data_IF_775071407785
#
_entry.id   IF_775071407785
#
_cell.length_a   1.000
_cell.length_b   1.000
_cell.length_c   1.000
_cell.angle_alpha   90.00
_cell.angle_beta   90.00
_cell.angle_gamma   90.00
#
_symmetry.space_group_name_H-M   'P 1'
#
loop_
_entity.id
_entity.type
_entity.pdbx_description
1 polymer ?
#
# COMPACT_ATOMS: atom_id res chain seq x y z
N UNK A 1 -26.64 40.94 20.46
CA UNK A 1 -26.07 39.41 20.72
C UNK A 1 -25.33 38.35 20.37
N UNK A 2 -24.14 38.67 20.58
CA UNK A 2 -22.63 38.18 19.99
C UNK A 2 -23.02 36.49 20.56
N UNK A 3 -23.11 35.79 19.86
CA UNK A 3 -22.93 34.20 20.29
C UNK A 3 -21.56 33.45 20.13
N UNK A 4 -21.61 33.08 21.12
CA UNK A 4 -19.96 32.62 21.58
C UNK A 4 -19.24 31.93 20.93
N UNK A 5 -18.18 31.58 21.03
CA UNK A 5 -16.88 31.29 20.35
C UNK A 5 -16.76 29.46 20.72
N UNK A 6 -17.60 28.97 21.37
CA UNK A 6 -17.39 28.04 22.15
C UNK A 6 -17.60 26.44 21.02
N UNK A 7 -17.61 26.45 19.92
CA UNK A 7 -17.95 25.41 18.78
C UNK A 7 -17.15 25.52 18.06
N UNK A 8 -16.29 26.31 17.75
CA UNK A 8 -15.22 26.48 17.08
C UNK A 8 -13.77 26.00 17.61
N UNK A 9 -13.51 25.86 18.82
CA UNK A 9 -12.67 24.98 19.76
C UNK A 9 -12.97 23.76 19.82
N UNK A 10 -14.33 23.22 20.02
CA UNK A 10 -15.05 21.86 20.49
C UNK A 10 -14.26 21.16 19.01
N UNK A 11 -14.75 21.73 18.02
CA UNK A 11 -14.54 20.74 16.35
C UNK A 11 -13.18 20.75 16.19
N UNK A 12 -12.31 21.96 16.06
CA UNK A 12 -10.57 21.33 16.02
C UNK A 12 -10.01 20.47 16.76
N UNK A 13 -10.60 20.39 18.06
CA UNK A 13 -9.62 19.16 18.88
C UNK A 13 -10.06 18.30 18.26
N UNK A 14 -11.34 17.57 17.96
CA UNK A 14 -12.04 16.58 17.78
C UNK A 14 -11.54 16.64 16.16
N UNK A 15 -11.26 17.13 15.76
CA UNK A 15 -10.88 16.96 14.04
C UNK A 15 -9.02 16.49 14.48
N UNK A 16 -8.47 16.83 15.19
CA UNK A 16 -6.93 16.93 15.22
C UNK A 16 -6.98 14.88 15.73
N UNK A 17 -8.02 15.00 16.96
CA UNK A 17 -8.14 13.43 16.96
C UNK A 17 -8.26 12.89 16.52
N UNK A 18 -9.64 12.26 15.34
CA UNK A 18 -9.96 11.70 14.66
C UNK A 18 -8.73 11.68 13.34
N UNK A 19 -8.17 12.60 12.85
CA UNK A 19 -6.78 12.53 12.17
C UNK A 19 -5.94 11.80 12.42
N UNK A 20 -5.68 11.54 13.73
CA UNK A 20 -4.64 11.07 13.98
C UNK A 20 -4.98 9.33 14.58
N UNK A 21 -6.37 9.32 14.74
CA UNK A 21 -7.15 8.01 14.63
C UNK A 21 -6.67 7.18 12.82
N UNK A 22 -7.16 8.11 12.01
CA UNK A 22 -7.38 7.71 10.81
C UNK A 22 -5.45 7.48 10.39
N UNK A 23 -4.94 8.46 10.50
CA UNK A 23 -3.23 7.87 10.58
C UNK A 23 -3.40 6.61 10.99
N UNK A 24 -3.45 6.41 12.42
CA UNK A 24 -2.78 4.97 13.16
C UNK A 24 -3.92 3.75 12.59
N UNK A 25 -5.08 3.96 12.18
CA UNK A 25 -5.70 2.88 11.25
C UNK A 25 -5.05 2.56 10.43
N UNK A 26 -4.74 3.28 8.95
CA UNK A 26 -3.90 2.86 8.23
C UNK A 26 -2.91 2.51 8.09
N UNK A 27 -2.18 3.15 9.18
CA UNK A 27 -0.71 2.27 9.15
C UNK A 27 -0.87 1.05 9.54
N UNK A 28 -1.61 0.49 10.85
CA UNK A 28 -1.98 -0.82 11.02
C UNK A 28 -2.06 -1.83 9.76
N UNK A 29 -3.64 -1.07 9.15
CA UNK A 29 -4.26 -2.31 8.03
C UNK A 29 -3.11 -1.83 6.93
N UNK A 30 -2.53 -1.08 6.89
CA UNK A 30 -1.62 -1.29 5.33
C UNK A 30 -0.34 -2.64 6.18
N UNK A 31 0.28 -2.33 7.20
CA UNK A 31 1.23 -3.10 8.03
C UNK A 31 0.95 -4.64 7.69
N UNK A 32 -0.35 -5.05 8.26
CA UNK A 32 -1.11 -6.33 8.03
C UNK A 32 -1.22 -7.00 6.45
N UNK A 33 -1.52 -5.83 5.90
CA UNK A 33 -1.48 -6.35 4.02
C UNK A 33 -0.49 -6.82 3.64
N UNK A 34 0.42 -5.89 4.03
CA UNK A 34 1.99 -6.10 3.84
C UNK A 34 2.54 -7.42 4.47
N UNK A 35 2.55 -7.62 5.16
CA UNK A 35 2.77 -8.88 6.41
C UNK A 35 2.28 -10.07 5.65
N UNK A 36 1.21 -9.91 5.56
CA UNK A 36 0.22 -11.13 4.41
C UNK A 36 0.58 -10.97 3.30
N UNK A 37 0.67 -10.33 2.66
CA UNK A 37 1.59 -10.43 1.04
C UNK A 37 2.87 -10.86 1.17
N UNK A 38 3.82 -10.38 2.40
CA UNK A 38 5.17 -11.02 2.66
C UNK A 38 4.53 -12.16 2.82
N UNK A 39 3.62 -13.06 3.69
CA UNK A 39 3.75 -13.92 3.50
C UNK A 39 3.94 -15.62 2.46
N UNK A 40 2.79 -14.81 1.59
CA UNK A 40 2.20 -15.34 0.27
C UNK A 40 3.48 -15.26 -0.69
N UNK A 41 4.10 -14.34 -0.29
CA UNK A 41 5.46 -14.28 -1.50
C UNK A 41 6.60 -13.91 -0.79
N UNK A 42 7.27 -14.84 -0.66
CA UNK A 42 8.30 -14.87 0.20
C UNK A 42 9.81 -14.21 -0.62
N UNK A 43 10.76 -13.86 -0.34
CA UNK A 43 11.42 -13.39 -0.53
C UNK A 43 12.64 -14.68 -1.19
N UNK A 44 13.21 -14.58 -2.45
CA UNK A 44 14.16 -15.82 -2.79
C UNK A 44 14.87 -16.13 -2.01
N UNK A 45 15.64 -17.44 -1.99
CA UNK A 45 16.64 -17.53 -0.66
C UNK A 45 18.31 -17.26 -1.20
N UNK A 46 19.16 -17.05 -0.29
CA UNK A 46 20.41 -16.47 -0.09
C UNK A 46 20.81 -17.13 -1.37
N UNK A 47 20.56 -18.23 -1.50
CA UNK A 47 21.54 -19.55 -3.03
C UNK A 47 20.81 -19.12 -3.93
N UNK A 48 20.06 -19.05 -3.93
CA UNK A 48 18.98 -18.55 -5.32
C UNK A 48 19.63 -17.37 -6.02
N UNK A 49 19.75 -16.71 -4.81
CA UNK A 49 20.42 -14.91 -5.01
C UNK A 49 21.85 -15.07 -5.97
N UNK A 50 22.65 -15.55 -5.25
CA UNK A 50 24.12 -15.98 -5.33
C UNK A 50 23.90 -16.06 -7.11
N UNK A 51 23.10 -17.70 -6.78
CA UNK A 51 22.95 -18.23 -8.59
C UNK A 51 22.60 -16.91 -9.83
N UNK A 52 21.61 -16.26 -9.40
CA UNK A 52 20.86 -15.35 -10.37
C UNK A 52 22.22 -14.21 -10.68
N UNK A 53 22.87 -14.12 -9.28
CA UNK A 53 23.90 -12.48 -9.91
C UNK A 53 24.74 -13.60 -10.23
N UNK A 54 25.48 -14.85 -10.20
CA UNK A 54 26.32 -15.36 -11.29
C UNK A 54 25.83 -15.46 -12.35
N UNK A 55 24.43 -15.52 -12.79
CA UNK A 55 23.96 -15.89 -13.85
C UNK A 55 24.06 -14.23 -15.14
N UNK A 56 24.03 -13.29 -14.42
CA UNK A 56 23.74 -11.97 -14.59
C UNK A 56 25.25 -11.28 -14.88
N UNK A 57 25.94 -11.90 -13.99
CA UNK A 57 27.52 -11.29 -14.49
C UNK A 57 28.16 -12.29 -15.53
N UNK A 58 27.75 -13.51 -15.52
CA UNK A 58 28.00 -14.17 -17.14
C UNK A 58 27.37 -15.22 -17.92
N UNK A 59 26.19 -13.84 -18.55
CA UNK A 59 25.31 -14.43 -19.09
C UNK A 59 25.39 -15.18 -20.43
N UNK A 60 26.48 -13.98 -20.77
CA UNK A 60 27.02 -14.63 -22.55
C UNK A 60 27.60 -16.12 -22.34
N UNK A 61 28.50 -16.66 -21.03
CA UNK A 61 29.40 -17.61 -21.09
C UNK A 61 28.60 -18.94 -20.60
N UNK A 62 27.44 -18.58 -19.54
CA UNK A 62 26.55 -19.65 -18.66
C UNK A 62 25.55 -19.58 -20.26
N UNK A 63 25.06 -19.13 -21.12
CA UNK A 63 23.90 -18.96 -22.12
C UNK A 63 24.36 -19.96 -23.20
N UNK A 64 25.87 -19.57 -23.42
CA UNK A 64 26.45 -20.21 -24.22
C UNK A 64 26.81 -22.04 -23.85
N UNK A 65 26.96 -22.22 -22.74
CA UNK A 65 26.74 -23.54 -22.20
C UNK A 65 25.36 -24.35 -22.12
N UNK A 66 24.35 -23.64 -21.58
CA UNK A 66 23.13 -23.88 -21.33
C UNK A 66 22.61 -24.92 -22.86
N UNK A 67 23.70 -23.96 -23.88
CA UNK A 67 23.01 -24.18 -25.53
C UNK A 67 23.55 -25.36 -25.73
N UNK A 68 24.73 -25.99 -25.17
CA UNK A 68 25.60 -27.04 -26.05
C UNK A 68 25.08 -28.01 -25.83
N UNK A 69 25.02 -29.48 -26.09
CA UNK A 69 25.19 -30.55 -26.27
C UNK A 69 25.44 -31.32 -24.94
N UNK A 70 25.11 -32.32 -24.55
CA UNK A 70 25.42 -33.10 -23.21
C UNK A 70 27.26 -33.19 -23.23
N UNK A 71 27.35 -33.58 -24.33
CA UNK A 71 28.94 -34.40 -24.44
C UNK A 71 29.65 -33.04 -24.89
N UNK A 72 29.49 -31.97 -25.02
CA UNK A 72 30.29 -30.27 -25.15
C UNK A 72 30.01 -29.72 -24.01
N UNK A 73 28.76 -29.90 -22.99
CA UNK A 73 28.99 -29.28 -21.61
C UNK A 73 29.87 -30.08 -21.10
N UNK A 74 29.80 -31.48 -20.93
CA UNK A 74 31.06 -32.52 -20.33
C UNK A 74 32.63 -31.44 -20.70
N UNK A 75 32.89 -31.54 -21.63
CA UNK A 75 34.49 -30.68 -21.85
C UNK A 75 34.14 -29.55 -21.05
N UNK A 76 33.37 -28.56 -21.64
CA UNK A 76 33.41 -27.00 -21.26
C UNK A 76 33.28 -27.35 -19.58
N UNK A 77 32.68 -27.99 -19.29
CA UNK A 77 33.02 -27.70 -17.55
C UNK A 77 34.04 -28.41 -17.07
N UNK A 78 34.73 -29.25 -17.15
CA UNK A 78 36.21 -29.97 -17.30
C UNK A 78 36.83 -28.60 -17.46
N UNK A 79 36.66 -28.07 -18.78
CA UNK A 79 37.74 -26.73 -19.10
C UNK A 79 37.65 -26.04 -18.03
N UNK A 80 36.13 -25.04 -17.78
CA UNK A 80 35.90 -24.23 -16.97
C UNK A 80 36.28 -24.25 -15.15
N UNK A 81 35.95 -25.32 -15.20
CA UNK A 81 36.34 -25.80 -13.37
C UNK A 81 35.19 -25.04 -12.46
N UNK A 82 34.78 -24.54 -12.52
CA UNK A 82 33.50 -23.51 -11.76
C UNK A 82 32.56 -24.88 -11.41
N UNK A 83 32.34 -24.83 -9.88
CA UNK A 83 31.26 -25.71 -9.04
C UNK A 83 29.50 -25.91 -10.14
N UNK A 84 29.40 -24.90 -10.29
CA UNK A 84 27.91 -24.19 -11.08
C UNK A 84 28.07 -25.58 -12.16
N UNK A 85 29.28 -25.40 -13.15
CA UNK A 85 28.93 -26.27 -14.53
C UNK A 85 29.00 -27.81 -13.85
N UNK A 86 30.10 -28.67 -13.01
CA UNK A 86 29.98 -29.73 -12.56
C UNK A 86 28.50 -30.07 -11.92
N UNK A 87 28.16 -29.44 -10.74
CA UNK A 87 26.99 -29.48 -10.33
C UNK A 87 25.50 -29.60 -11.42
N UNK A 88 25.67 -28.66 -12.26
CA UNK A 88 24.45 -28.98 -13.41
C UNK A 88 24.69 -30.26 -14.18
N UNK A 89 25.96 -30.80 -14.36
CA UNK A 89 25.69 -32.09 -15.10
C UNK A 89 25.83 -33.11 -14.59
N UNK A 90 25.62 -32.84 -12.98
CA UNK A 90 25.74 -34.19 -11.81
C UNK A 90 24.38 -33.87 -11.97
N UNK A 91 23.06 -33.21 -12.06
CA UNK A 91 21.43 -32.86 -11.33
C UNK A 91 20.90 -33.25 -12.56
N UNK A 92 19.75 -34.09 -11.75
CA UNK A 92 18.88 -34.44 -12.68
C UNK A 92 18.36 -33.33 -13.51
N UNK A 93 17.41 -33.63 -14.78
CA UNK A 93 16.83 -33.33 -15.71
C UNK A 93 15.63 -32.31 -15.42
N UNK A 94 15.11 -32.25 -13.96
CA UNK A 94 14.15 -31.80 -13.56
C UNK A 94 14.64 -30.76 -13.00
N UNK A 95 15.90 -30.70 -12.42
CA UNK A 95 16.66 -29.70 -11.76
C UNK A 95 17.43 -28.79 -12.62
N UNK A 96 17.90 -29.49 -14.28
CA UNK A 96 18.18 -28.93 -15.13
C UNK A 96 17.54 -27.66 -15.61
N UNK A 97 16.13 -28.37 -15.44
CA UNK A 97 15.33 -27.12 -16.17
C UNK A 97 14.56 -26.19 -15.15
N UNK A 98 14.43 -26.58 -14.26
CA UNK A 98 14.58 -24.98 -13.43
C UNK A 98 15.74 -24.34 -13.32
N UNK A 99 16.98 -24.64 -13.47
CA UNK A 99 18.13 -23.73 -13.64
C UNK A 99 18.04 -23.11 -15.29
N UNK A 100 17.57 -23.70 -15.71
CA UNK A 100 17.37 -23.08 -17.41
C UNK A 100 16.34 -21.82 -16.68
N UNK A 101 15.25 -22.46 -16.82
CA UNK A 101 13.84 -21.27 -16.16
C UNK A 101 14.78 -20.09 -15.38
N UNK A 102 15.43 -20.66 -14.67
CA UNK A 102 16.21 -19.53 -13.26
C UNK A 102 17.44 -18.67 -14.20
N UNK A 103 17.95 -19.09 -15.11
CA UNK A 103 18.67 -18.24 -16.05
C UNK A 103 17.87 -17.38 -17.12
N UNK A 104 17.18 -18.01 -17.59
CA UNK A 104 15.64 -16.93 -18.33
C UNK A 104 15.54 -15.80 -17.36
N UNK A 105 14.83 -15.86 -16.57
CA UNK A 105 14.38 -14.64 -15.45
C UNK A 105 15.17 -14.16 -14.58
N UNK A 106 16.65 -14.53 -14.90
CA UNK A 106 17.59 -13.86 -14.05
C UNK A 106 18.57 -12.87 -14.74
N UNK A 107 18.20 -12.55 -15.99
CA UNK A 107 18.98 -11.63 -16.89
C UNK A 107 18.70 -9.75 -16.36
N UNK A 108 16.86 -10.09 -16.00
CA UNK A 108 17.23 -8.64 -15.12
C UNK A 108 17.22 -8.35 -14.05
N UNK A 109 17.61 -9.62 -13.28
CA UNK A 109 17.51 -9.55 -11.91
C UNK A 109 18.27 -8.22 -11.03
N UNK A 110 18.13 -7.87 -10.14
CA UNK A 110 17.89 -6.56 -9.35
C UNK A 110 17.84 -7.49 -7.62
N UNK A 111 18.89 -7.58 -6.83
CA UNK A 111 18.95 -7.84 -5.53
C UNK A 111 18.02 -7.49 -4.79
N UNK A 112 17.36 -6.06 -4.99
CA UNK A 112 16.77 -5.20 -3.73
C UNK A 112 15.48 -4.82 -4.36
N UNK A 113 15.31 -4.97 -5.47
CA UNK A 113 13.75 -5.34 -6.26
C UNK A 113 12.47 -5.66 -5.21
N UNK A 114 13.11 -6.67 -4.64
CA UNK A 114 11.50 -7.50 -4.00
C UNK A 114 11.51 -6.17 -2.76
N UNK A 115 12.66 -6.04 -2.00
CA UNK A 115 11.85 -5.05 -0.86
C UNK A 115 11.71 -3.44 -1.31
N UNK A 116 12.39 -3.18 -2.68
CA UNK A 116 11.99 -1.79 -2.74
C UNK A 116 10.48 -1.78 -3.35
N UNK A 117 10.11 -2.86 -3.81
CA UNK A 117 8.55 -3.20 -4.35
C UNK A 117 7.36 -3.60 -2.94
N UNK A 118 8.20 -4.11 -2.26
CA UNK A 118 7.22 -4.06 -0.58
C UNK A 118 7.07 -3.20 -0.07
N UNK A 119 7.91 -1.98 0.04
CA UNK A 119 8.05 -0.76 0.39
C UNK A 119 7.34 0.09 -0.46
N UNK A 120 7.33 0.19 -1.88
CA UNK A 120 6.35 0.86 -2.77
C UNK A 120 5.17 0.53 -2.34
N UNK A 121 4.19 -1.11 -2.16
CA UNK A 121 3.48 -1.21 -1.70
C UNK A 121 2.83 -0.78 -0.78
N UNK A 122 3.69 -0.64 0.42
CA UNK A 122 3.53 -0.40 1.59
C UNK A 122 2.95 0.97 1.83
N UNK A 123 4.01 2.16 1.03
CA UNK A 123 3.36 3.38 0.82
C UNK A 123 1.74 2.91 0.17
N UNK A 124 1.87 3.08 -1.19
CA UNK A 124 0.82 3.05 -2.06
C UNK A 124 -0.34 2.77 -0.88
N UNK A 125 -0.60 1.82 -0.12
CA UNK A 125 -1.46 1.18 0.05
C UNK A 125 -1.80 1.96 1.62
N UNK A 126 -0.59 2.57 2.46
CA UNK A 126 -0.86 3.50 3.47
C UNK A 126 -1.39 4.71 2.84
N UNK A 127 -1.40 4.89 1.78
CA UNK A 127 -1.33 6.60 1.38
C UNK A 127 -2.65 6.59 1.19
N UNK A 128 -3.35 5.67 0.29
CA UNK A 128 -4.80 4.85 0.01
C UNK A 128 -5.68 5.34 1.06
N UNK A 129 -5.59 4.20 2.22
CA UNK A 129 -5.88 4.12 2.87
C UNK A 129 -6.47 5.37 4.17
N UNK A 130 -5.16 5.79 3.99
CA UNK A 130 -5.32 7.10 4.78
C UNK A 130 -5.92 8.54 4.14
N UNK A 131 -5.65 8.36 2.89
CA UNK A 131 -6.63 9.72 1.68
C UNK A 131 -8.42 8.87 2.13
N UNK A 132 -8.70 7.71 2.09
CA UNK A 132 -9.97 7.42 2.33
C UNK A 132 -10.58 7.31 3.95
N UNK A 133 -10.27 7.29 4.27
CA UNK A 133 -10.11 7.84 6.11
C UNK A 133 -10.23 9.53 6.30
N UNK A 134 -9.41 9.97 5.64
CA UNK A 134 -9.48 11.60 5.46
C UNK A 134 -10.63 11.89 4.71
N UNK A 135 -11.36 11.20 3.24
CA UNK A 135 -12.62 11.63 2.64
C UNK A 135 -13.94 11.31 3.68
N UNK A 136 -14.02 9.83 4.41
CA UNK A 136 -14.91 9.98 5.13
C UNK A 136 -14.95 10.71 6.23
N UNK A 137 -14.49 11.51 6.65
CA UNK A 137 -14.31 12.55 7.98
C UNK A 137 -14.95 13.64 7.10
N UNK A 138 -14.03 13.84 6.10
CA UNK A 138 -14.84 15.40 5.58
C UNK A 138 -16.46 15.06 4.88
N UNK A 139 -16.44 13.88 4.19
CA UNK A 139 -18.32 14.27 4.30
C UNK A 139 -18.91 13.78 5.11
N UNK A 140 -18.65 13.17 6.67
CA UNK A 140 -18.92 13.43 7.83
C UNK A 140 -19.16 14.62 8.39
N UNK A 141 -18.35 15.59 8.43
CA UNK A 141 -18.31 17.31 8.40
C UNK A 141 -19.31 18.02 8.22
N UNK A 142 -19.49 17.54 6.81
CA UNK A 142 -20.25 18.14 5.41
C UNK A 142 -21.58 17.77 5.68
N UNK A 143 -22.07 16.80 6.25
CA UNK A 143 -23.35 15.99 6.51
C UNK A 143 -23.83 16.63 7.90
N UNK A 144 -22.83 17.03 9.12
CA UNK A 144 -23.24 17.15 10.11
C UNK A 144 -23.62 19.23 10.30
N UNK A 145 -22.32 19.73 9.25
CA UNK A 145 -22.91 21.07 9.01
C UNK A 145 -24.46 21.50 8.09
N UNK A 146 -24.43 20.43 7.52
CA UNK A 146 -25.46 20.55 6.54
C UNK A 146 -27.15 20.36 7.55
N UNK A 147 -26.97 19.28 8.63
CA UNK A 147 -27.83 19.09 9.46
C UNK A 147 -28.24 19.98 10.41
N UNK A 148 -26.98 20.95 11.05
CA UNK A 148 -27.20 21.96 12.16
C UNK A 148 -27.74 22.85 11.26
N UNK A 149 -27.11 23.37 10.26
CA UNK A 149 -27.93 24.52 9.31
C UNK A 149 -29.25 24.64 8.98
N UNK A 150 -29.57 23.21 8.87
CA UNK A 150 -31.42 22.87 8.65
C UNK A 150 -31.77 23.31 9.84
N UNK A 151 -31.43 22.49 11.63
CA UNK A 151 -31.88 22.90 12.68
C UNK A 151 -32.07 24.45 13.17
N UNK A 152 -31.35 25.21 12.78
CA UNK A 152 -31.00 26.45 13.05
C UNK A 152 -31.99 27.16 12.36
N UNK A 153 -32.63 26.65 10.93
CA UNK A 153 -33.55 27.58 10.11
C UNK A 153 -34.68 27.01 10.68
N UNK A 154 -35.18 25.86 10.82
CA UNK A 154 -36.10 25.41 11.84
C UNK A 154 -36.40 26.44 12.96
N UNK A 155 -35.61 26.43 13.93
CA UNK A 155 -35.50 27.20 15.04
C UNK A 155 -36.39 28.80 14.96
N UNK A 156 -34.81 29.69 13.95
CA UNK A 156 -35.61 30.77 12.89
C UNK A 156 -36.69 31.32 12.69
N UNK A 157 -37.51 30.25 11.97
CA UNK A 157 -38.36 30.22 11.69
C UNK A 157 -39.75 30.31 12.57
N UNK A 158 -39.69 29.56 13.68
CA UNK A 158 -40.42 29.00 14.86
C UNK A 158 -40.41 30.54 15.75
N UNK A 159 -38.82 31.19 16.06
CA UNK A 159 -38.74 32.07 16.84
C UNK A 159 -40.06 33.69 16.08
N UNK A 160 -39.27 33.55 14.77
CA UNK A 160 -40.49 34.26 13.80
C UNK A 160 -41.69 34.28 14.22
N UNK A 161 -42.21 33.20 13.90
CA UNK A 161 -43.71 32.92 13.90
C UNK A 161 -44.64 33.46 15.30
N UNK A 162 -43.26 33.28 16.23
CA UNK A 162 -43.71 33.14 18.08
C UNK A 162 -43.98 34.68 18.25
N UNK A 163 -42.41 35.73 17.62
CA UNK A 163 -43.20 37.41 17.30
C UNK A 163 -44.04 37.69 16.92
N UNK A 164 -44.50 37.18 15.49
CA UNK A 164 -45.56 38.00 15.07
C UNK A 164 -47.00 37.44 15.24
N UNK A 165 -47.10 36.37 16.04
CA UNK A 165 -48.10 35.87 16.96
C UNK A 165 -48.23 36.54 18.33
N UNK A 166 -47.17 36.99 19.28
CA UNK A 166 -46.97 38.06 20.18
C UNK A 166 -47.44 39.43 19.51
N UNK A 167 -46.99 40.13 18.45
CA UNK A 167 -47.18 41.34 18.25
C UNK A 167 -49.01 41.21 17.77
N UNK A 168 -49.35 40.39 16.83
CA UNK A 168 -50.59 40.24 16.73
C UNK A 168 -51.62 40.18 18.05
N UNK A 169 -51.26 39.90 19.16
CA UNK A 169 -52.08 39.61 20.20
C UNK A 169 -52.36 41.20 20.96
N UNK A 170 -50.47 41.75 20.86
CA UNK A 170 -50.65 43.10 21.61
C UNK A 170 -51.28 44.01 20.55
N UNK A 171 -51.64 43.86 19.49
CA UNK A 171 -52.43 44.81 18.78
C UNK A 171 -54.05 44.44 19.20
N UNK A 172 -54.16 43.20 19.22
CA UNK A 172 -55.85 42.91 19.75
C UNK A 172 -56.17 43.45 20.89
N UNK A 173 -55.40 43.28 21.67
CA UNK A 173 -55.76 44.21 23.50
C UNK A 173 -55.84 45.77 23.22
N UNK A 174 -55.40 46.49 22.83
CA UNK A 174 -55.72 47.91 22.29
C UNK A 174 -57.01 48.39 21.82
#
# INVERSE_FOLDING_TARGET
MEVEPILEEIDDKTEKWIRRISLWVSLILTTVLVFWYYQENPPDSPEVIKMRMFFKANNRVVGKFLNLDRNEQIAFAFKNKHPFYNRYIKSSTVEQEKIRSLFHISTDFTPNQYWFNLFFMWVMCFTTFWFIGLMVEACIVIMRRNSEARIKKYKLEQENEQRLASGEKESEEN
#
